data_IF_160523189598
#
_entry.id   IF_160523189598
#
_cell.length_a   1.000
_cell.length_b   1.000
_cell.length_c   1.000
_cell.angle_alpha   90.00
_cell.angle_beta   90.00
_cell.angle_gamma   90.00
#
_symmetry.space_group_name_H-M   'P 1'
#
loop_
_entity.id
_entity.type
_entity.pdbx_description
1 polymer ?
#
# COMPACT_ATOMS: atom_id res chain seq x y z
N UNK A 1 -6.79 -19.97 -8.57
CA UNK A 1 -7.90 -19.43 -7.69
C UNK A 1 -8.34 -17.55 -7.90
N UNK A 2 -7.09 -17.20 -8.15
CA UNK A 2 -7.02 -15.78 -8.60
C UNK A 2 -6.79 -14.56 -9.95
N UNK A 3 -6.17 -15.99 -10.81
CA UNK A 3 -6.21 -15.41 -11.98
C UNK A 3 -6.63 -14.64 -13.05
N UNK A 4 -8.14 -14.90 -12.84
CA UNK A 4 -9.34 -14.23 -13.72
C UNK A 4 -10.37 -13.32 -12.87
N UNK A 5 -9.70 -12.60 -11.77
CA UNK A 5 -10.12 -11.78 -10.97
C UNK A 5 -10.17 -10.22 -11.90
N UNK A 6 -10.98 -9.59 -11.62
CA UNK A 6 -11.34 -7.97 -12.70
C UNK A 6 -10.25 -7.29 -12.11
N UNK A 7 -9.53 -7.40 -11.04
CA UNK A 7 -8.84 -6.49 -10.11
C UNK A 7 -7.06 -6.67 -10.60
N UNK A 8 -7.14 -7.97 -10.92
CA UNK A 8 -5.41 -8.82 -11.22
C UNK A 8 -4.73 -7.30 -12.05
N UNK A 9 -5.03 -7.01 -12.80
CA UNK A 9 -4.64 -5.99 -13.81
C UNK A 9 -4.18 -5.06 -12.96
N UNK A 10 -4.93 -4.36 -12.40
CA UNK A 10 -4.33 -3.15 -11.88
C UNK A 10 -3.87 -3.48 -10.69
N UNK A 11 -4.09 -4.61 -9.80
CA UNK A 11 -3.09 -4.69 -8.76
C UNK A 11 -1.81 -5.17 -9.29
N UNK A 12 -1.25 -5.89 -10.58
CA UNK A 12 0.01 -6.06 -10.92
C UNK A 12 0.39 -4.93 -11.25
N UNK A 13 -0.77 -3.62 -11.56
CA UNK A 13 0.08 -2.28 -12.48
C UNK A 13 0.42 -1.44 -11.12
N UNK A 14 0.08 -1.54 -9.86
CA UNK A 14 0.67 -0.85 -8.86
C UNK A 14 1.84 -1.84 -8.61
N UNK A 15 1.73 -3.26 -8.39
CA UNK A 15 2.82 -3.59 -8.16
C UNK A 15 4.11 -3.30 -8.59
N UNK A 16 3.83 -3.66 -9.99
CA UNK A 16 5.08 -2.91 -11.32
C UNK A 16 5.71 -1.74 -10.37
N UNK A 17 4.77 -0.51 -10.76
CA UNK A 17 4.78 0.42 -10.10
C UNK A 17 5.43 1.08 -8.94
N UNK A 18 5.38 0.37 -7.85
CA UNK A 18 5.93 0.11 -6.49
C UNK A 18 7.20 -0.67 -6.61
N UNK A 19 7.51 -1.79 -7.90
CA UNK A 19 9.33 -1.84 -7.66
C UNK A 19 10.08 -0.99 -8.64
N UNK A 20 9.04 -0.05 -10.07
CA UNK A 20 10.08 0.92 -10.07
C UNK A 20 10.19 2.08 -9.14
N UNK A 21 9.35 2.22 -9.19
CA UNK A 21 9.81 3.79 -7.80
C UNK A 21 10.39 3.71 -6.36
N UNK A 22 11.08 1.95 -6.41
CA UNK A 22 11.15 1.68 -5.05
C UNK A 22 10.44 1.55 -3.79
N UNK A 23 9.21 1.89 -3.65
CA UNK A 23 8.05 1.99 -2.67
C UNK A 23 8.07 0.38 -2.12
N UNK A 24 7.62 0.22 -0.87
CA UNK A 24 7.86 -0.78 -0.60
C UNK A 24 5.86 -1.14 -0.45
N UNK A 25 5.54 -2.33 -1.11
CA UNK A 25 3.93 -2.19 -1.67
C UNK A 25 3.19 -2.81 -0.12
N UNK A 26 3.41 -3.26 0.92
CA UNK A 26 3.01 -3.56 1.83
C UNK A 26 2.80 -1.81 2.74
N UNK A 27 3.56 -1.26 2.96
CA UNK A 27 3.27 0.33 3.64
C UNK A 27 2.86 0.77 2.88
N UNK A 28 3.07 1.10 1.19
CA UNK A 28 1.95 1.65 0.58
C UNK A 28 0.00 1.25 0.68
N UNK A 29 -0.07 0.22 0.71
CA UNK A 29 -1.02 -0.40 0.98
C UNK A 29 -1.49 -0.25 2.57
N UNK A 30 -0.65 -0.40 3.45
CA UNK A 30 -1.16 -0.07 4.60
C UNK A 30 -1.33 1.44 5.14
N UNK A 31 -0.80 2.16 4.03
CA UNK A 31 -1.14 3.79 5.01
C UNK A 31 -2.00 3.99 3.52
N UNK A 32 -2.44 3.58 2.45
CA UNK A 32 -3.65 4.23 1.45
C UNK A 32 -4.39 4.20 2.71
N UNK A 33 -5.00 2.89 2.99
CA UNK A 33 -5.84 2.85 3.98
C UNK A 33 -5.81 3.56 5.21
N UNK A 34 -5.49 3.93 5.52
CA UNK A 34 -4.75 5.04 6.48
C UNK A 34 -5.15 6.54 6.11
N UNK A 35 -5.13 7.20 5.02
CA UNK A 35 -5.14 7.95 4.99
C UNK A 35 -6.63 8.40 4.89
N UNK A 36 -7.46 7.50 5.03
CA UNK A 36 -8.89 7.76 5.75
C UNK A 36 -9.03 8.15 6.76
N UNK A 37 -9.52 9.37 7.37
CA UNK A 37 -9.57 9.32 9.10
C UNK A 37 -10.83 8.54 9.39
N UNK A 38 -12.10 7.75 8.47
CA UNK A 38 -12.65 6.89 9.37
C UNK A 38 -12.22 5.62 9.46
N UNK A 39 -11.00 4.88 9.17
CA UNK A 39 -10.36 4.11 9.27
C UNK A 39 -8.99 4.14 10.88
N UNK A 40 -9.64 3.91 11.57
CA UNK A 40 -8.52 3.31 12.54
C UNK A 40 -7.49 2.58 12.54
N UNK A 41 -7.71 1.91 12.09
CA UNK A 41 -6.42 0.25 12.21
C UNK A 41 -6.96 -0.35 10.58
N UNK A 42 -6.37 -1.53 10.47
CA UNK A 42 -5.87 -2.59 9.59
C UNK A 42 -5.55 -3.78 10.46
N UNK A 43 -6.56 -4.66 9.78
CA UNK A 43 -6.60 -5.78 10.78
C UNK A 43 -5.45 -7.23 9.58
N UNK A 44 -4.35 -6.80 10.18
CA UNK A 44 -3.21 -7.36 9.23
C UNK A 44 -2.67 -8.55 10.51
N UNK A 45 -2.91 -10.12 9.66
CA UNK A 45 -2.06 -10.94 10.21
C UNK A 45 -0.41 -11.19 10.09
N UNK A 46 0.07 -11.86 10.91
CA UNK A 46 1.59 -11.99 10.84
C UNK A 46 1.66 -13.84 11.54
N UNK A 47 2.42 -14.17 10.66
CA UNK A 47 3.16 -15.90 10.90
C UNK A 47 4.18 -15.80 11.95
N UNK A 48 4.86 -14.71 12.08
CA UNK A 48 6.08 -14.80 12.97
C UNK A 48 6.41 -13.36 13.58
N UNK A 49 7.45 -12.84 14.09
CA UNK A 49 7.66 -11.57 14.58
C UNK A 49 8.33 -10.81 13.41
N UNK A 50 8.90 -11.63 12.53
CA UNK A 50 9.79 -10.70 11.76
C UNK A 50 7.98 -9.66 10.95
N UNK A 51 7.45 -10.51 10.33
CA UNK A 51 6.24 -10.28 9.67
C UNK A 51 5.36 -9.24 10.62
N UNK A 52 5.28 -9.08 12.03
CA UNK A 52 4.56 -8.51 12.80
C UNK A 52 5.82 -7.27 12.82
N UNK A 53 6.86 -6.87 12.96
CA UNK A 53 7.73 -6.02 12.96
C UNK A 53 7.68 -5.47 11.58
N UNK A 54 7.74 -5.84 10.46
CA UNK A 54 7.22 -5.41 8.64
C UNK A 54 5.93 -4.44 8.78
N UNK A 55 4.66 -5.41 9.35
CA UNK A 55 3.53 -4.56 9.56
C UNK A 55 3.33 -3.64 10.22
N UNK A 56 4.47 -3.55 11.05
CA UNK A 56 4.39 -1.96 12.32
C UNK A 56 5.63 -1.43 11.54
N UNK A 57 6.40 -1.19 11.42
CA UNK A 57 7.16 -0.29 10.14
C UNK A 57 5.96 0.12 9.47
N UNK A 58 5.50 -0.63 8.39
CA UNK A 58 4.97 -0.21 7.32
C UNK A 58 3.54 0.53 7.88
N UNK A 59 2.86 0.69 8.91
CA UNK A 59 2.36 1.28 9.15
C UNK A 59 2.37 2.64 9.98
N UNK A 60 3.77 2.72 10.65
CA UNK A 60 4.12 3.67 11.53
C UNK A 60 4.99 4.50 10.59
N UNK A 61 5.84 4.58 9.52
CA UNK A 61 6.69 5.28 8.88
C UNK A 61 6.27 5.92 7.81
N UNK A 62 5.74 7.09 8.32
CA UNK A 62 4.96 7.68 7.08
C UNK A 62 5.32 7.44 5.05
N UNK A 63 5.41 7.36 4.21
CA UNK A 63 5.76 7.88 3.09
C UNK A 63 5.82 8.70 2.68
N UNK A 64 6.75 9.20 2.15
CA UNK A 64 6.59 10.89 1.77
C UNK A 64 5.86 11.24 0.97
N UNK A 65 5.48 12.73 0.84
CA UNK A 65 5.00 13.12 0.23
C UNK A 65 5.03 13.28 -1.73
N UNK A 66 6.68 13.13 -2.08
CA UNK A 66 6.48 12.65 -3.46
C UNK A 66 5.91 11.45 -3.80
N UNK A 67 6.19 10.10 -3.16
CA UNK A 67 5.81 8.82 -3.26
C UNK A 67 4.11 9.32 -3.56
N UNK A 68 3.14 9.86 -2.56
CA UNK A 68 1.75 10.15 -3.07
C UNK A 68 1.60 10.63 -3.92
N UNK A 69 2.58 12.16 -4.37
CA UNK A 69 1.73 12.94 -5.31
C UNK A 69 2.60 11.91 -6.67
N UNK A 70 3.51 11.15 -7.01
CA UNK A 70 3.61 9.68 -8.13
C UNK A 70 2.75 9.44 -8.30
N UNK A 71 2.10 8.63 -7.08
CA UNK A 71 0.70 7.34 -6.95
C UNK A 71 -0.47 8.28 -7.25
N UNK A 72 -1.07 9.40 -7.09
CA UNK A 72 -1.86 10.15 -7.41
C UNK A 72 -1.97 10.96 -9.14
N UNK A 73 -0.73 10.79 -9.34
CA UNK A 73 -0.28 11.19 -11.01
C UNK A 73 -0.41 10.34 -11.75
N UNK A 74 -0.07 9.33 -11.41
CA UNK A 74 -0.36 8.11 -11.99
C UNK A 74 -1.34 6.96 -12.22
N UNK A 75 -2.09 7.04 -10.97
CA UNK A 75 -3.01 6.21 -10.80
C UNK A 75 -4.72 6.80 -10.40
N UNK A 76 -4.73 8.24 -10.27
CA UNK A 76 -6.12 8.55 -9.98
C UNK A 76 -6.51 7.92 -8.59
N UNK A 77 -6.80 9.12 -7.24
CA UNK A 77 -7.77 8.30 -6.33
C UNK A 77 -6.75 8.31 -5.03
N UNK A 78 -6.89 8.86 -4.02
CA UNK A 78 -6.81 9.15 -2.67
C UNK A 78 -6.70 10.57 -2.01
N UNK A 79 -6.26 11.36 -2.80
CA UNK A 79 -6.29 12.73 -2.21
C UNK A 79 -7.16 13.51 -2.33
N UNK A 80 -8.60 13.43 -1.30
CA UNK A 80 -9.75 14.74 -1.34
C UNK A 80 -9.50 15.39 0.18
#
# INVERSE_FOLDING_TARGET
>A
RWANHPDLESARERWKWCQEEGVDLLQLALQFCLLDDRIHGNNIGSLNVEQLEANVRAASVPLSDEVWEKYEARFGGGIN
#
